data_IF_812057644220
#
_entry.id   IF_812057644220
#
_cell.length_a   1.000
_cell.length_b   1.000
_cell.length_c   1.000
_cell.angle_alpha   90.00
_cell.angle_beta   90.00
_cell.angle_gamma   90.00
#
_symmetry.space_group_name_H-M   'P 1'
#
loop_
_entity.id
_entity.type
_entity.pdbx_description
1 polymer ?
#
# COMPACT_ATOMS: atom_id res chain seq x y z
N UNK A 1 -6.40 -23.71 -6.56
CA UNK A 1 -7.65 -23.06 -6.08
C UNK A 1 -7.74 -23.94 -4.70
N UNK A 2 -7.29 -25.36 -4.68
CA UNK A 2 -7.84 -26.39 -3.00
C UNK A 2 -6.71 -26.16 -2.20
N UNK A 3 -5.76 -25.02 -2.57
CA UNK A 3 -4.71 -24.58 -1.31
C UNK A 3 -4.65 -23.60 -0.66
N UNK A 4 -5.57 -22.44 -1.08
CA UNK A 4 -5.66 -21.06 -0.67
C UNK A 4 -7.10 -21.24 0.77
N UNK A 5 -6.46 -20.18 1.75
CA UNK A 5 -7.59 -20.45 2.81
C UNK A 5 -7.40 -21.49 3.70
N UNK A 6 -6.08 -22.22 3.47
CA UNK A 6 -5.94 -23.49 4.58
C UNK A 6 -5.21 -22.66 5.94
N UNK A 7 -5.66 -23.21 7.25
CA UNK A 7 -4.92 -22.70 8.29
C UNK A 7 -3.56 -23.23 8.01
N UNK A 8 -2.75 -22.01 8.74
CA UNK A 8 -1.27 -22.13 9.09
C UNK A 8 -0.43 -22.25 7.24
N UNK A 9 -1.27 -21.97 6.07
CA UNK A 9 -0.41 -21.94 4.39
C UNK A 9 -0.56 -20.51 4.21
N UNK A 10 0.59 -20.30 3.67
CA UNK A 10 0.92 -19.24 3.17
C UNK A 10 0.38 -18.28 2.22
N UNK A 11 -0.63 -18.38 1.94
CA UNK A 11 -1.54 -17.82 0.66
C UNK A 11 -3.20 -17.60 1.78
N UNK A 12 -3.04 -16.98 2.56
CA UNK A 12 -4.11 -16.67 3.34
C UNK A 12 -5.19 -15.40 2.86
N UNK A 13 -6.56 -15.69 3.06
CA UNK A 13 -7.88 -15.06 2.76
C UNK A 13 -7.49 -14.02 1.86
N UNK A 14 -6.77 -12.73 2.92
CA UNK A 14 -6.00 -11.81 2.84
C UNK A 14 -4.76 -11.53 2.95
N UNK A 15 -4.17 -10.88 1.85
CA UNK A 15 -3.05 -10.53 1.94
C UNK A 15 -2.50 -10.06 3.70
N UNK A 16 -1.48 -10.58 4.06
CA UNK A 16 -0.47 -10.54 5.76
C UNK A 16 0.85 -10.39 5.63
N UNK A 17 0.85 -9.35 6.07
CA UNK A 17 2.30 -8.87 6.28
C UNK A 17 3.28 -9.83 7.31
N UNK A 18 4.22 -10.20 6.53
CA UNK A 18 5.01 -11.43 7.31
C UNK A 18 4.91 -12.67 7.01
N UNK A 19 3.62 -12.94 6.50
CA UNK A 19 3.32 -14.59 6.22
C UNK A 19 3.79 -15.18 4.80
N UNK A 20 3.45 -14.26 3.51
CA UNK A 20 4.34 -14.11 2.52
C UNK A 20 5.72 -13.65 2.11
N UNK A 21 6.36 -14.14 1.33
CA UNK A 21 6.86 -13.15 0.65
C UNK A 21 6.83 -12.23 -0.60
N UNK A 22 7.04 -10.80 0.25
CA UNK A 22 6.59 -9.77 -1.46
C UNK A 22 5.36 -9.36 -1.04
N UNK A 23 4.53 -9.66 0.41
CA UNK A 23 3.53 -8.92 1.17
C UNK A 23 4.06 -7.60 1.71
N UNK A 24 3.90 -6.37 1.48
CA UNK A 24 4.25 -5.01 1.52
C UNK A 24 3.44 -4.16 2.99
N UNK A 25 2.20 -5.18 3.15
CA UNK A 25 1.29 -4.75 4.19
C UNK A 25 0.03 -5.54 4.34
N UNK A 26 -0.29 -5.80 5.63
CA UNK A 26 -1.69 -6.59 6.02
C UNK A 26 -2.66 -5.73 5.04
N UNK A 27 -3.69 -6.29 4.35
CA UNK A 27 -4.93 -5.36 4.18
C UNK A 27 -6.37 -6.57 3.92
N UNK A 28 -6.77 -5.91 4.76
CA UNK A 28 -8.55 -6.97 5.19
C UNK A 28 -9.65 -4.95 5.39
N UNK A 29 -9.49 -4.11 6.25
CA UNK A 29 -10.28 -3.18 6.10
C UNK A 29 -10.05 -2.43 5.05
N UNK A 30 -11.03 -2.10 4.33
CA UNK A 30 -11.36 -0.80 2.95
C UNK A 30 -10.49 0.04 3.39
N UNK A 31 -9.87 1.02 2.37
CA UNK A 31 -9.38 2.14 2.53
C UNK A 31 -8.04 2.08 2.89
N UNK A 32 -7.71 1.13 4.06
CA UNK A 32 -6.46 0.99 4.99
C UNK A 32 -4.85 0.74 4.00
N UNK A 33 -5.41 -0.07 3.16
CA UNK A 33 -3.99 -0.15 2.06
C UNK A 33 -3.79 1.31 1.10
N UNK A 34 -4.74 2.04 1.00
CA UNK A 34 -4.42 3.49 0.15
C UNK A 34 -3.76 4.47 1.09
N UNK A 35 -4.12 3.82 2.39
CA UNK A 35 -3.21 5.59 3.61
C UNK A 35 -1.88 4.36 3.60
N UNK A 36 -1.86 3.19 3.69
CA UNK A 36 -0.26 2.76 3.38
C UNK A 36 0.61 3.16 2.81
N UNK A 37 -0.30 3.28 1.29
CA UNK A 37 0.50 3.61 0.07
C UNK A 37 1.06 4.76 0.03
N UNK A 38 0.25 5.91 0.20
CA UNK A 38 0.24 7.09 0.13
C UNK A 38 1.43 7.33 1.22
N UNK A 39 1.55 6.74 2.50
CA UNK A 39 3.04 7.03 3.69
C UNK A 39 4.13 6.14 3.09
N UNK A 40 3.85 5.01 2.43
CA UNK A 40 5.28 4.90 1.16
C UNK A 40 5.84 5.61 0.48
N UNK A 41 4.63 6.51 -0.16
CA UNK A 41 5.17 7.60 -1.44
C UNK A 41 5.43 8.69 -0.56
N UNK A 42 5.00 9.01 0.49
CA UNK A 42 5.69 10.25 1.35
C UNK A 42 7.32 10.10 1.81
N UNK A 43 7.33 8.37 2.37
CA UNK A 43 8.45 8.37 2.80
C UNK A 43 9.91 8.36 1.19
N UNK A 44 9.38 7.63 0.30
CA UNK A 44 10.37 7.82 -0.87
C UNK A 44 10.61 9.66 -1.10
N UNK A 45 9.23 10.47 -1.16
CA UNK A 45 9.64 11.38 -1.75
C UNK A 45 10.60 12.40 -0.34
N UNK A 46 10.52 11.92 0.90
CA UNK A 46 11.41 12.50 2.07
C UNK A 46 12.91 11.93 1.99
N UNK A 47 13.15 10.71 1.67
CA UNK A 47 13.89 10.19 1.72
C UNK A 47 14.99 10.22 0.43
N UNK A 48 14.57 10.45 -0.78
CA UNK A 48 15.09 10.91 -2.16
C UNK A 48 15.45 12.70 -1.70
N UNK A 49 14.51 13.27 -1.08
CA UNK A 49 15.11 14.62 -1.23
C UNK A 49 16.73 14.99 0.13
N UNK A 50 16.38 13.74 1.12
CA UNK A 50 17.72 13.44 2.05
C UNK A 50 18.83 13.14 2.13
N UNK A 51 18.73 12.47 0.49
CA UNK A 51 20.01 11.05 0.18
C UNK A 51 20.23 11.66 -1.50
N UNK A 52 19.51 11.79 -2.02
CA UNK A 52 19.75 12.02 -3.39
C UNK A 52 20.70 13.30 -3.83
N UNK A 53 21.52 13.18 -4.65
CA UNK A 53 22.84 14.64 -4.91
C UNK A 53 22.63 14.52 -6.15
N UNK A 54 23.28 15.63 -6.64
CA UNK A 54 23.25 15.87 -8.20
C UNK A 54 23.88 14.72 -8.73
N UNK A 55 23.35 13.50 -9.73
CA UNK A 55 24.24 12.81 -10.45
C UNK A 55 24.17 11.31 -9.63
N UNK A 56 23.24 11.22 -9.09
CA UNK A 56 23.44 9.70 -7.47
C UNK A 56 21.69 9.98 -7.55
N UNK A 57 21.13 9.64 -7.72
CA UNK A 57 19.31 9.13 -7.35
C UNK A 57 19.51 7.98 -6.60
N UNK A 58 19.48 7.93 -5.43
CA UNK A 58 19.59 6.55 -4.63
C UNK A 58 18.41 6.14 -4.27
N UNK A 59 17.14 7.11 -3.72
CA UNK A 59 16.21 6.55 -3.91
C UNK A 59 15.22 7.23 -5.37
N UNK A 60 14.83 5.77 -5.83
CA UNK A 60 14.04 6.72 -6.83
C UNK A 60 13.06 5.36 -7.45
N UNK A 61 11.97 5.01 -6.49
CA UNK A 61 10.79 3.66 -6.70
C UNK A 61 9.54 4.45 -6.71
N UNK A 62 9.19 3.31 -7.71
CA UNK A 62 7.61 3.26 -7.56
C UNK A 62 6.44 2.59 -6.65
N UNK A 63 5.86 3.52 -5.97
CA UNK A 63 4.74 2.72 -4.86
C UNK A 63 3.36 2.52 -5.97
N UNK A 64 2.81 1.36 -5.94
CA UNK A 64 1.60 1.03 -6.79
C UNK A 64 0.59 0.49 -5.94
N UNK A 65 -0.87 0.67 -5.69
CA UNK A 65 -1.48 0.54 -5.18
C UNK A 65 -2.74 -0.08 -6.35
N UNK A 66 -3.57 -1.13 -5.71
CA UNK A 66 -4.55 -1.18 -6.35
C UNK A 66 -6.32 -1.20 -5.60
N UNK A 67 -7.17 -0.63 -5.97
CA UNK A 67 -8.29 -0.49 -5.21
C UNK A 67 -9.79 -0.70 -5.51
N UNK A 68 -10.74 -0.52 -5.05
CA UNK A 68 -12.20 -1.03 -5.89
C UNK A 68 -12.68 -0.01 -5.37
N UNK A 69 -14.19 0.59 -5.44
CA UNK A 69 -14.97 1.20 -5.32
C UNK A 69 -15.48 1.38 -3.92
N UNK A 70 -15.07 0.18 -3.19
CA UNK A 70 -15.16 0.10 -1.73
C UNK A 70 -14.14 1.09 -0.75
N UNK A 71 -13.30 0.83 -1.38
CA UNK A 71 -12.25 1.73 -0.65
C UNK A 71 -12.61 3.25 -0.81
N UNK A 72 -12.90 3.68 -1.91
CA UNK A 72 -13.14 4.88 -2.07
C UNK A 72 -14.03 5.57 -1.78
N UNK A 73 -15.62 4.71 -0.95
CA UNK A 73 -16.49 5.02 -0.35
C UNK A 73 -15.74 5.07 1.30
N UNK A 74 -14.99 4.46 1.48
CA UNK A 74 -14.47 4.54 3.03
C UNK A 74 -13.80 5.60 3.22
N UNK A 75 -14.09 6.44 3.84
CA UNK A 75 -14.06 8.31 4.58
C UNK A 75 -12.39 7.85 5.22
N UNK A 76 -11.31 6.82 4.70
CA UNK A 76 -9.74 6.81 5.53
C UNK A 76 -9.19 7.22 4.19
N UNK A 77 -9.97 7.42 3.06
CA UNK A 77 -9.00 7.98 1.89
C UNK A 77 -8.28 9.28 2.11
N UNK A 78 -7.49 10.29 1.78
CA UNK A 78 -6.75 10.88 2.23
C UNK A 78 -7.70 11.94 1.07
N UNK A 79 -7.82 12.89 1.44
CA UNK A 79 -8.74 14.25 1.11
C UNK A 79 -8.38 15.09 -0.16
N UNK A 80 -8.01 14.34 -0.61
CA UNK A 80 -7.21 14.95 -2.44
C UNK A 80 -7.46 13.94 -3.20
N UNK A 81 -8.37 12.68 -2.90
CA UNK A 81 -8.28 11.31 -3.50
C UNK A 81 -9.74 11.21 -4.12
N UNK A 82 -10.44 11.72 -3.32
CA UNK A 82 -12.15 11.31 -3.62
C UNK A 82 -12.50 12.32 -4.49
N UNK A 83 -13.52 12.09 -5.31
CA UNK A 83 -13.50 12.41 -6.42
C UNK A 83 -15.36 13.80 -6.00
N UNK A 84 -15.50 13.17 -4.70
CA UNK A 84 -16.90 13.97 -3.99
C UNK A 84 -16.36 15.17 -2.98
N UNK A 85 -16.97 16.30 -2.92
CA UNK A 85 -16.69 16.97 -1.37
C UNK A 85 -17.42 16.37 -0.27
N UNK A 86 -16.34 15.69 0.53
CA UNK A 86 -17.02 15.44 1.97
C UNK A 86 -16.55 16.44 2.56
#
# INVERSE_FOLDING_TARGET
>A
VELTVQLHYRTPDHPEYGYAPGIETTTEPLGQGITNTVGMTITEKTMAEQFNQPGHDIVDHYTYAFMGDGCLMEGMLPRGLLPWPV
#
